data_IF_005476377362
#
_entry.id   IF_005476377362
#
_cell.length_a   1.000
_cell.length_b   1.000
_cell.length_c   1.000
_cell.angle_alpha   90.00
_cell.angle_beta   90.00
_cell.angle_gamma   90.00
#
_symmetry.space_group_name_H-M   'P 1'
#
loop_
_entity.id
_entity.type
_entity.pdbx_description
1 polymer ?
#
# COMPACT_ATOMS: atom_id res chain seq x y z
N UNK A 1 -21.12 -5.42 15.12
CA UNK A 1 -21.38 -6.76 14.28
C UNK A 1 -20.00 -7.39 13.68
N UNK A 2 -20.00 -8.34 12.84
CA UNK A 2 -18.85 -9.25 12.52
C UNK A 2 -19.24 -9.31 10.96
N UNK A 3 -18.56 -9.16 10.10
CA UNK A 3 -19.17 -9.93 8.76
C UNK A 3 -17.32 -10.46 7.84
N UNK A 4 -17.97 -11.86 7.93
CA UNK A 4 -16.55 -13.02 7.17
C UNK A 4 -16.44 -12.75 5.77
N UNK A 5 -15.63 -12.22 5.17
CA UNK A 5 -15.35 -12.81 3.70
C UNK A 5 -14.41 -14.27 3.54
N UNK A 6 -14.98 -14.84 2.79
CA UNK A 6 -13.92 -16.19 2.61
C UNK A 6 -13.71 -16.43 1.49
N UNK A 7 -12.98 -16.50 0.85
CA UNK A 7 -12.20 -17.10 -0.19
C UNK A 7 -12.85 -17.70 -1.18
N UNK A 8 -13.52 -19.33 -0.39
CA UNK A 8 -14.42 -19.99 -1.30
C UNK A 8 -15.70 -19.50 -1.98
N UNK A 9 -15.98 -18.07 -1.30
CA UNK A 9 -17.03 -17.09 -1.44
C UNK A 9 -16.92 -16.89 -3.56
N UNK A 10 -15.50 -16.97 -3.63
CA UNK A 10 -15.17 -16.67 -5.20
C UNK A 10 -14.56 -17.69 -5.60
N UNK A 11 -14.63 -18.29 -5.25
CA UNK A 11 -13.68 -19.44 -5.63
C UNK A 11 -12.53 -19.62 -6.10
N UNK A 12 -12.09 -19.08 -4.93
CA UNK A 12 -10.24 -19.12 -4.83
C UNK A 12 -10.04 -19.95 -3.90
N UNK A 13 -8.90 -20.56 -3.34
CA UNK A 13 -8.31 -21.05 -2.10
C UNK A 13 -7.35 -19.98 -1.17
N UNK A 14 -7.21 -19.00 -1.71
CA UNK A 14 -6.97 -17.70 -0.95
C UNK A 14 -7.11 -16.31 -1.66
N UNK A 15 -7.39 -15.19 -0.63
CA UNK A 15 -7.57 -14.40 -0.90
C UNK A 15 -5.89 -13.70 -0.94
N UNK A 16 -4.89 -13.76 -0.51
CA UNK A 16 -3.50 -13.78 -0.83
C UNK A 16 -2.92 -14.41 0.12
N UNK A 17 -2.22 -13.55 0.27
CA UNK A 17 -0.53 -13.77 1.65
C UNK A 17 -0.27 -12.56 2.37
N UNK A 18 -0.01 -12.59 3.40
CA UNK A 18 0.71 -11.63 3.82
C UNK A 18 2.73 -12.28 4.07
N UNK A 19 3.52 -11.10 3.70
CA UNK A 19 4.67 -11.82 3.36
C UNK A 19 5.60 -10.47 4.28
N UNK A 20 6.16 -10.28 5.16
CA UNK A 20 7.40 -9.96 5.75
C UNK A 20 8.16 -9.11 5.13
N UNK A 21 8.17 -7.81 4.77
CA UNK A 21 9.06 -6.88 3.46
C UNK A 21 10.56 -7.20 3.54
N UNK A 22 10.84 -7.85 4.52
CA UNK A 22 12.35 -8.10 4.43
C UNK A 22 12.84 -9.62 3.36
N UNK A 23 11.31 -10.06 2.71
CA UNK A 23 11.73 -11.51 2.68
C UNK A 23 11.59 -11.33 1.20
N UNK A 24 10.13 -10.31 0.77
CA UNK A 24 10.09 -10.05 -0.63
C UNK A 24 11.49 -9.17 -1.14
N UNK A 25 11.88 -8.04 -0.06
CA UNK A 25 13.10 -7.00 -0.83
C UNK A 25 14.28 -8.01 -1.16
N UNK A 26 14.55 -9.27 -0.12
CA UNK A 26 15.91 -10.24 -0.13
C UNK A 26 15.17 -10.84 -1.78
N UNK A 27 14.69 -11.31 -1.88
CA UNK A 27 13.90 -12.42 -3.01
C UNK A 27 13.99 -11.37 -4.22
N UNK A 28 13.69 -10.59 -4.00
CA UNK A 28 13.40 -9.50 -5.48
C UNK A 28 14.85 -8.84 -5.53
N UNK A 29 15.88 -8.57 -4.82
CA UNK A 29 17.50 -8.04 -5.10
C UNK A 29 18.39 -9.65 -5.02
N UNK A 30 17.96 -10.48 -4.84
CA UNK A 30 18.53 -11.77 -5.53
C UNK A 30 18.42 -12.06 -6.88
N UNK A 31 17.06 -12.00 -7.02
CA UNK A 31 16.97 -12.24 -8.53
C UNK A 31 17.21 -11.19 -9.60
N UNK A 32 17.30 -9.78 -9.07
CA UNK A 32 18.50 -9.10 -10.21
C UNK A 32 19.56 -9.07 -10.09
N UNK A 33 20.46 -9.58 -8.72
CA UNK A 33 21.44 -9.94 -9.31
C UNK A 33 21.99 -10.82 -10.15
N UNK A 34 21.01 -11.94 -10.34
CA UNK A 34 21.28 -13.00 -11.27
C UNK A 34 20.86 -12.86 -12.55
N UNK A 35 20.25 -11.26 -13.40
CA UNK A 35 19.79 -10.90 -14.22
C UNK A 35 20.92 -10.46 -14.87
N UNK A 36 21.14 -11.04 -15.98
CA UNK A 36 22.59 -10.20 -16.83
C UNK A 36 22.01 -9.06 -17.75
N UNK A 37 20.61 -8.95 -18.09
CA UNK A 37 20.16 -7.47 -18.58
C UNK A 37 20.04 -6.28 -17.18
N UNK A 38 19.90 -6.70 -16.04
CA UNK A 38 19.74 -5.47 -14.84
C UNK A 38 21.30 -5.15 -14.85
N UNK A 39 21.67 -3.66 -15.03
CA UNK A 39 22.71 -3.32 -14.16
C UNK A 39 22.60 -2.61 -12.69
N UNK A 40 22.73 -2.84 -11.66
CA UNK A 40 22.88 -2.41 -10.19
C UNK A 40 23.81 -1.30 -10.14
N UNK A 41 23.38 0.19 -9.87
CA UNK A 41 24.56 1.31 -9.57
C UNK A 41 23.84 1.67 -7.97
N UNK A 42 24.67 0.69 -7.20
CA UNK A 42 24.12 0.80 -5.86
C UNK A 42 26.22 0.92 -5.04
N UNK A 43 26.81 1.78 -3.95
CA UNK A 43 25.56 3.04 -3.64
C UNK A 43 25.61 4.48 -4.35
N UNK A 44 24.68 4.60 -5.27
CA UNK A 44 24.91 6.11 -6.07
C UNK A 44 23.71 6.82 -6.07
N UNK A 45 24.03 8.02 -6.12
CA UNK A 45 22.43 9.06 -6.51
C UNK A 45 22.75 9.40 -7.45
N UNK A 46 21.88 10.13 -8.09
CA UNK A 46 22.01 11.30 -8.86
C UNK A 46 22.11 12.89 -8.77
N UNK A 47 23.13 13.42 -9.62
CA UNK A 47 23.22 14.92 -9.52
C UNK A 47 22.46 15.48 -10.27
N UNK A 48 21.94 15.52 -11.60
CA UNK A 48 21.55 16.08 -12.84
C UNK A 48 20.91 14.83 -13.15
N UNK A 49 19.49 15.58 -14.10
CA UNK A 49 19.17 14.83 -15.10
C UNK A 49 18.35 15.50 -16.11
N UNK A 50 18.93 15.35 -17.40
CA UNK A 50 18.45 15.99 -18.55
C UNK A 50 17.72 15.06 -19.18
N UNK A 51 16.42 15.43 -20.21
CA UNK A 51 15.46 15.14 -20.72
C UNK A 51 16.24 15.41 -22.44
N UNK A 52 16.45 14.42 -23.31
CA UNK A 52 16.88 15.04 -24.71
C UNK A 52 16.03 14.19 -25.72
N UNK A 53 16.25 14.55 -26.81
CA UNK A 53 15.25 14.15 -27.76
C UNK A 53 15.01 12.63 -27.75
N UNK A 54 15.87 11.62 -27.94
CA UNK A 54 15.58 10.23 -27.53
C UNK A 54 15.90 9.78 -26.37
N UNK A 55 15.80 10.51 -25.15
CA UNK A 55 15.53 9.68 -24.30
C UNK A 55 15.89 10.48 -22.78
N UNK A 56 16.61 10.14 -21.56
CA UNK A 56 17.49 10.49 -20.57
C UNK A 56 18.46 10.22 -20.66
N UNK A 57 19.18 11.32 -19.83
CA UNK A 57 20.31 11.26 -19.38
C UNK A 57 20.51 11.71 -17.59
N UNK A 58 21.01 10.82 -17.18
CA UNK A 58 20.85 10.60 -15.60
C UNK A 58 22.64 10.58 -15.36
N UNK A 59 23.03 12.18 -14.50
CA UNK A 59 24.15 12.22 -14.22
C UNK A 59 24.37 11.48 -12.66
N UNK A 60 25.11 10.56 -12.09
CA UNK A 60 25.58 10.01 -11.10
C UNK A 60 26.86 10.69 -10.31
N UNK A 61 26.78 10.65 -8.95
CA UNK A 61 27.23 11.27 -8.68
C UNK A 61 29.03 10.45 -8.61
N UNK A 62 28.98 9.04 -9.05
CA UNK A 62 30.17 8.54 -9.39
C UNK A 62 31.31 9.36 -10.77
N UNK A 63 30.15 10.35 -11.22
CA UNK A 63 30.30 11.03 -12.63
C UNK A 63 30.36 9.83 -13.95
N UNK A 64 29.56 9.24 -13.82
CA UNK A 64 29.02 7.92 -14.61
C UNK A 64 27.96 8.63 -15.46
N UNK A 65 27.72 8.65 -16.68
CA UNK A 65 26.19 9.50 -17.23
C UNK A 65 25.95 7.89 -17.69
N UNK A 66 24.37 7.73 -17.55
CA UNK A 66 23.84 6.97 -17.71
C UNK A 66 22.62 7.21 -18.79
N UNK A 67 22.49 6.70 -20.03
CA UNK A 67 21.09 6.88 -21.06
C UNK A 67 20.37 5.94 -21.07
N UNK A 68 18.83 6.49 -21.42
CA UNK A 68 18.38 5.40 -21.29
C UNK A 68 16.57 6.63 -22.07
N UNK A 69 16.07 5.62 -22.59
CA UNK A 69 14.64 5.85 -23.17
C UNK A 69 13.42 6.28 -22.30
N UNK A 70 13.66 5.63 -21.05
CA UNK A 70 12.82 6.27 -20.00
C UNK A 70 13.22 6.06 -18.52
N UNK A 71 12.85 7.01 -17.95
CA UNK A 71 13.13 7.29 -16.50
C UNK A 71 12.13 6.59 -15.89
N UNK A 72 12.01 5.65 -14.28
CA UNK A 72 10.94 5.50 -13.80
C UNK A 72 11.86 5.99 -12.27
N UNK A 73 10.86 6.70 -11.92
CA UNK A 73 10.74 7.43 -10.49
C UNK A 73 10.06 6.46 -9.70
N UNK A 74 10.83 5.15 -9.20
CA UNK A 74 9.96 4.76 -7.72
C UNK A 74 10.51 4.82 -6.65
N UNK A 75 10.95 5.70 -6.01
CA UNK A 75 11.51 6.68 -4.37
C UNK A 75 10.76 7.08 -3.82
N UNK A 76 9.56 6.49 -3.71
CA UNK A 76 8.64 6.43 -2.67
C UNK A 76 7.48 7.14 -3.10
N UNK A 77 6.90 7.44 -1.60
CA UNK A 77 5.73 8.19 -1.22
C UNK A 77 6.33 9.78 -1.47
N UNK A 78 7.52 9.98 -0.94
CA UNK A 78 8.09 11.23 -0.68
C UNK A 78 9.44 11.23 -1.63
N UNK A 79 8.81 11.20 -3.12
CA UNK A 79 9.70 11.11 -3.88
C UNK A 79 10.31 12.48 -4.75
N UNK A 80 11.85 12.66 -4.46
CA UNK A 80 12.67 13.66 -4.81
C UNK A 80 12.31 13.77 -5.79
N UNK A 81 12.17 13.26 -7.11
CA UNK A 81 12.04 13.17 -8.50
C UNK A 81 10.96 13.87 -8.45
N UNK A 82 9.91 13.96 -7.98
CA UNK A 82 8.39 14.47 -8.52
C UNK A 82 9.05 15.99 -7.60
N UNK A 83 9.32 15.75 -7.19
CA UNK A 83 9.30 17.59 -6.14
C UNK A 83 10.29 18.14 -7.00
N UNK A 84 11.42 17.45 -7.68
CA UNK A 84 12.41 18.74 -8.37
C UNK A 84 11.76 18.42 -9.35
N UNK A 85 10.75 17.95 -10.08
CA UNK A 85 10.23 18.22 -11.31
C UNK A 85 8.92 19.33 -11.32
N UNK A 86 8.17 19.53 -10.30
CA UNK A 86 7.31 20.36 -9.94
C UNK A 86 5.99 19.49 -10.07
N UNK A 87 5.70 18.38 -10.28
CA UNK A 87 4.75 17.54 -10.33
C UNK A 87 3.49 17.97 -8.98
N UNK A 88 3.00 18.77 -9.47
CA UNK A 88 1.80 18.88 -8.60
C UNK A 88 1.24 17.68 -7.56
N UNK A 89 0.79 17.62 -6.51
CA UNK A 89 0.38 16.47 -5.96
C UNK A 89 -0.97 16.96 -5.09
N UNK A 90 -2.13 16.35 -4.99
CA UNK A 90 -2.90 16.53 -3.74
C UNK A 90 -2.52 15.57 -2.81
N UNK A 91 -2.26 16.33 -1.39
CA UNK A 91 -1.81 15.81 -0.05
C UNK A 91 -3.02 15.64 0.75
N UNK A 92 -3.36 14.88 1.37
CA UNK A 92 -4.38 14.45 1.96
C UNK A 92 -3.68 14.02 3.76
N UNK A 93 -3.77 14.69 4.83
CA UNK A 93 -2.88 14.53 6.08
C UNK A 93 -4.40 13.47 7.39
N UNK A 94 -4.20 12.63 7.11
CA UNK A 94 -5.63 11.95 8.15
C UNK A 94 -5.41 12.38 9.31
N UNK A 95 -4.31 12.59 10.09
CA UNK A 95 -4.12 12.90 11.33
C UNK A 95 -4.20 11.56 12.37
N UNK A 96 -3.65 10.79 11.63
CA UNK A 96 -3.57 9.40 12.46
C UNK A 96 -1.73 8.98 12.10
N UNK A 97 -1.84 8.36 12.86
CA UNK A 97 -0.23 7.14 13.19
C UNK A 97 -0.84 5.95 13.25
N UNK A 98 -0.37 5.01 12.09
CA UNK A 98 -0.35 3.67 12.63
C UNK A 98 1.02 3.11 13.14
N UNK A 99 0.81 2.30 13.84
CA UNK A 99 1.84 1.85 15.26
C UNK A 99 1.72 0.24 15.12
N UNK A 100 2.83 -0.24 14.38
CA UNK A 100 3.21 -1.58 14.00
C UNK A 100 4.33 -2.46 14.80
N UNK A 101 3.90 -3.78 15.02
CA UNK A 101 4.72 -4.51 15.57
C UNK A 101 3.93 -5.81 15.45
N UNK A 102 4.58 -7.21 16.02
CA UNK A 102 4.71 -8.20 15.75
C UNK A 102 4.12 -8.85 17.54
N UNK A 103 3.33 -9.85 17.16
CA UNK A 103 2.68 -10.55 18.57
C UNK A 103 2.58 -12.18 18.30
N UNK A 104 3.19 -12.53 19.81
CA UNK A 104 2.76 -14.00 19.63
C UNK A 104 1.78 -13.97 20.68
N UNK A 105 1.02 -15.27 20.28
CA UNK A 105 -0.61 -15.15 21.12
C UNK A 105 -0.73 -16.55 21.36
N UNK A 106 -1.30 -16.96 22.25
CA UNK A 106 -1.71 -18.32 22.55
C UNK A 106 -2.47 -19.30 21.53
N UNK A 107 -3.94 -18.73 21.12
CA UNK A 107 -4.64 -19.57 20.39
C UNK A 107 -4.54 -19.23 18.74
N UNK A 108 -4.17 -20.27 17.72
CA UNK A 108 -3.37 -20.33 16.55
C UNK A 108 -4.82 -19.10 15.57
N UNK A 109 -3.92 -18.56 14.76
CA UNK A 109 -5.01 -17.69 13.89
C UNK A 109 -5.66 -18.39 13.03
N UNK A 110 -5.37 -19.22 12.36
CA UNK A 110 -6.33 -20.09 11.18
C UNK A 110 -6.23 -19.76 10.23
N UNK A 111 -5.02 -18.50 9.79
CA UNK A 111 -4.93 -18.28 8.58
C UNK A 111 -5.82 -16.96 8.54
N UNK A 112 -6.66 -16.70 9.69
CA UNK A 112 -7.88 -15.29 9.43
C UNK A 112 -7.06 -13.96 9.46
N UNK A 113 -7.49 -12.93 8.89
CA UNK A 113 -6.79 -11.85 9.44
C UNK A 113 -8.11 -10.90 9.52
N UNK A 114 -7.94 -10.22 10.83
CA UNK A 114 -9.09 -9.22 11.52
C UNK A 114 -8.72 -8.25 10.98
N UNK A 115 -9.85 -7.37 10.43
CA UNK A 115 -9.93 -5.75 10.80
C UNK A 115 -10.95 -5.11 11.46
N UNK A 116 -10.59 -4.79 12.75
CA UNK A 116 -11.45 -4.05 13.94
C UNK A 116 -11.60 -2.71 13.52
N UNK A 117 -13.13 -2.38 13.39
CA UNK A 117 -12.89 -0.78 13.57
C UNK A 117 -13.63 -0.22 14.85
N UNK A 118 -12.69 0.56 15.25
CA UNK A 118 -12.85 0.44 16.75
C UNK A 118 -12.79 1.88 16.90
N UNK A 119 -13.40 2.84 17.86
CA UNK A 119 -13.13 3.84 18.67
C UNK A 119 -11.74 4.76 18.27
N UNK A 120 -11.53 5.67 17.46
CA UNK A 120 -10.11 6.75 17.41
C UNK A 120 -9.17 5.51 16.02
N UNK A 121 -9.65 4.26 15.92
CA UNK A 121 -8.97 4.19 14.62
C UNK A 121 -9.15 2.30 14.65
N UNK A 122 -8.91 1.79 13.24
CA UNK A 122 -8.91 0.43 13.08
C UNK A 122 -7.53 -0.67 13.77
N UNK A 123 -7.86 -1.57 14.35
CA UNK A 123 -6.73 -2.13 14.46
C UNK A 123 -6.66 -3.82 13.72
N UNK A 124 -6.06 -4.37 13.03
CA UNK A 124 -5.88 -5.38 12.10
C UNK A 124 -5.33 -6.34 12.84
N UNK A 125 -5.12 -7.51 12.74
CA UNK A 125 -4.55 -8.69 13.41
C UNK A 125 -4.39 -9.67 11.93
N UNK A 126 -2.64 -9.70 11.82
CA UNK A 126 -2.44 -9.62 10.26
C UNK A 126 -2.10 -11.12 10.55
N UNK A 127 -2.16 -12.73 10.19
CA UNK A 127 -1.69 -13.83 10.33
C UNK A 127 -0.06 -13.95 9.70
N UNK A 128 0.87 -14.24 10.73
CA UNK A 128 2.07 -14.51 9.67
C UNK A 128 2.53 -16.09 9.61
N UNK A 129 3.65 -16.44 9.20
CA UNK A 129 4.07 -17.68 8.93
C UNK A 129 3.66 -18.96 9.81
N UNK A 130 4.71 -18.24 10.91
CA UNK A 130 3.92 -19.11 12.91
C UNK A 130 2.73 -18.76 12.91
N UNK A 131 1.90 -20.10 12.76
CA UNK A 131 0.30 -19.99 13.45
C UNK A 131 -0.09 -19.43 14.93
N UNK A 132 0.92 -18.97 15.85
CA UNK A 132 0.94 -17.96 16.84
C UNK A 132 1.31 -16.67 16.52
N UNK A 133 1.69 -16.39 15.82
CA UNK A 133 2.85 -15.09 14.88
C UNK A 133 0.92 -13.91 14.57
N UNK A 134 0.95 -13.00 14.76
CA UNK A 134 0.60 -12.17 14.27
C UNK A 134 1.43 -10.81 14.46
N UNK A 135 1.08 -10.00 13.26
CA UNK A 135 1.40 -8.36 12.66
C UNK A 135 0.44 -7.89 13.17
N UNK A 136 0.88 -6.43 14.34
CA UNK A 136 -0.96 -5.51 14.78
C UNK A 136 -0.24 -4.23 13.49
N UNK A 137 -1.64 -3.89 13.59
CA UNK A 137 -1.29 -2.48 12.83
C UNK A 137 -2.36 -1.99 13.74
N UNK A 138 -1.85 -1.18 14.76
CA UNK A 138 -3.32 -0.31 15.19
C UNK A 138 -2.91 1.24 14.87
N UNK A 139 -3.82 1.95 13.86
CA UNK A 139 -4.54 3.00 14.08
C UNK A 139 -4.82 4.05 15.59
N UNK A 140 -4.37 4.80 15.25
CA UNK A 140 -4.54 5.69 16.32
C UNK A 140 -4.72 7.24 15.64
N UNK A 141 -5.52 8.20 16.73
CA UNK A 141 -5.44 9.80 16.15
C UNK A 141 -3.74 9.96 16.54
N UNK A 142 -3.22 10.80 15.88
CA UNK A 142 -2.23 11.83 15.85
C UNK A 142 -1.68 12.23 17.30
N UNK A 143 -2.66 13.19 17.76
CA UNK A 143 -2.71 13.65 19.42
C UNK A 143 -2.65 12.43 20.37
N UNK A 144 -3.28 11.47 20.14
CA UNK A 144 -3.04 9.68 21.16
C UNK A 144 -1.99 8.88 20.91
N UNK A 145 -0.96 8.84 19.74
CA UNK A 145 -0.51 7.86 19.31
C UNK A 145 0.95 8.05 20.18
N UNK A 146 1.26 9.66 20.38
CA UNK A 146 2.70 9.51 21.34
C UNK A 146 2.30 8.88 22.73
N UNK A 147 1.18 9.26 23.46
CA UNK A 147 0.77 8.62 24.87
C UNK A 147 0.90 6.96 25.04
N UNK A 148 0.07 7.02 23.43
CA UNK A 148 0.04 5.48 23.40
C UNK A 148 1.60 5.01 23.13
N UNK A 149 2.64 5.47 22.53
CA UNK A 149 4.07 4.68 22.18
C UNK A 149 4.94 4.75 23.64
N UNK A 150 4.37 5.68 24.10
CA UNK A 150 4.74 5.88 25.41
C UNK A 150 4.45 5.57 26.99
N UNK A 151 3.28 4.64 26.84
CA UNK A 151 2.63 3.74 27.80
C UNK A 151 3.68 2.69 28.64
N UNK A 152 3.83 2.69 29.73
CA UNK A 152 4.48 1.33 30.12
C UNK A 152 3.96 0.24 29.90
N UNK A 153 4.83 -1.08 29.52
CA UNK A 153 4.48 -2.55 29.12
C UNK A 153 2.99 -2.85 29.10
N UNK A 154 2.81 -2.98 30.86
CA UNK A 154 1.55 -3.42 31.83
C UNK A 154 0.23 -2.20 31.37
N UNK A 155 0.74 -1.04 31.06
CA UNK A 155 -0.93 -0.25 30.53
C UNK A 155 -1.06 -0.43 28.45
N UNK A 156 0.09 -0.62 28.35
CA UNK A 156 0.05 -1.08 27.15
C UNK A 156 -0.19 -2.21 26.50
N UNK A 157 -0.13 -3.53 27.21
CA UNK A 157 -1.11 -4.80 27.22
C UNK A 157 -2.47 -4.83 27.29
N UNK A 158 -2.68 -3.68 28.46
CA UNK A 158 -3.58 -3.84 28.95
C UNK A 158 -4.90 -2.92 28.19
N UNK A 159 -4.34 -2.32 27.27
CA UNK A 159 -5.15 -1.71 25.84
C UNK A 159 -5.24 -1.97 25.01
N UNK A 160 -4.02 -3.16 24.23
CA UNK A 160 -3.60 -4.14 23.48
C UNK A 160 -5.13 -5.32 23.58
N UNK A 161 -5.09 -6.35 24.81
CA UNK A 161 -5.93 -6.97 25.13
C UNK A 161 -7.04 -6.49 25.11
N UNK A 162 -7.98 -5.63 25.46
CA UNK A 162 -9.17 -4.76 25.54
C UNK A 162 -9.73 -4.56 23.86
N UNK A 163 -8.65 -4.35 23.26
CA UNK A 163 -9.27 -3.56 21.63
C UNK A 163 -8.97 -5.15 20.58
N UNK A 164 -8.28 -6.28 21.13
CA UNK A 164 -8.10 -7.35 20.94
C UNK A 164 -9.21 -8.96 20.93
N UNK A 165 -10.22 -8.21 22.10
CA UNK A 165 -10.96 -9.24 22.72
C UNK A 165 -10.94 -10.45 22.41
N UNK A 166 -10.03 -10.76 23.27
CA UNK A 166 -9.38 -12.24 23.47
C UNK A 166 -9.58 -12.90 22.37
N UNK A 167 -9.55 -12.41 20.76
CA UNK A 167 -9.20 -13.12 19.55
C UNK A 167 -8.02 -14.04 19.02
N UNK A 168 -7.18 -13.69 20.00
CA UNK A 168 -6.07 -14.57 19.64
C UNK A 168 -5.75 -14.94 21.37
N UNK A 169 -6.44 -14.78 22.20
CA UNK A 169 -5.80 -15.12 23.69
C UNK A 169 -4.95 -14.56 24.20
N UNK A 170 -3.94 -14.98 24.97
CA UNK A 170 -2.73 -14.09 25.66
C UNK A 170 -1.80 -13.52 24.52
N UNK A 171 -1.32 -12.87 24.85
CA UNK A 171 -0.30 -12.36 24.01
C UNK A 171 0.98 -11.44 24.58
N UNK A 172 2.02 -11.61 23.72
CA UNK A 172 3.32 -11.34 23.99
C UNK A 172 3.51 -10.34 22.63
N UNK A 173 4.45 -9.40 23.49
CA UNK A 173 5.37 -8.07 21.90
C UNK A 173 6.20 -8.77 21.73
N UNK A 174 6.51 -9.35 20.54
CA UNK A 174 7.86 -9.91 20.26
C UNK A 174 9.26 -9.30 19.04
N UNK A 175 8.61 -8.00 18.53
CA UNK A 175 9.12 -6.60 17.79
C UNK A 175 9.23 -5.43 18.57
N UNK A 176 9.89 -4.53 18.07
CA UNK A 176 9.81 -2.96 18.18
C UNK A 176 9.30 -2.68 18.17
N UNK A 177 8.08 -1.63 18.34
CA UNK A 177 7.28 -0.71 18.08
C UNK A 177 7.81 0.20 16.71
N UNK A 178 6.66 0.27 15.77
CA UNK A 178 7.25 1.54 14.80
C UNK A 178 6.13 2.04 14.70
N UNK A 179 6.33 3.42 14.12
CA UNK A 179 5.15 4.47 14.06
C UNK A 179 5.59 4.95 12.66
N UNK A 180 4.46 5.13 12.05
CA UNK A 180 3.51 6.48 10.48
C UNK A 180 3.19 7.07 10.41
N UNK A 181 3.15 8.02 10.09
CA UNK A 181 2.02 8.77 9.67
C UNK A 181 1.12 8.38 8.58
N UNK A 182 -0.08 8.93 8.53
CA UNK A 182 -1.04 8.37 7.59
C UNK A 182 -1.36 9.62 6.96
N UNK A 183 -0.54 9.86 5.61
CA UNK A 183 -0.79 10.74 4.39
C UNK A 183 -0.68 10.70 3.34
N UNK A 184 -2.19 10.51 2.56
CA UNK A 184 -2.57 10.42 1.01
C UNK A 184 -0.97 11.84 0.21
N UNK A 185 -0.67 11.13 -0.63
CA UNK A 185 -0.05 11.63 -1.86
C UNK A 185 -0.75 11.12 -2.97
N UNK A 186 -0.93 11.80 -3.89
CA UNK A 186 -1.33 11.77 -5.53
C UNK A 186 -1.04 12.68 -6.15
N UNK A 187 0.08 12.37 -6.95
CA UNK A 187 0.36 13.09 -7.88
C UNK A 187 -0.97 13.90 -9.23
N UNK A 188 -0.49 14.93 -10.12
CA UNK A 188 -1.61 15.23 -10.58
C UNK A 188 -1.24 15.17 -11.67
N UNK A 189 -0.23 14.54 -12.08
CA UNK A 189 0.07 14.04 -13.53
C UNK A 189 1.16 12.58 -13.02
N UNK A 190 1.10 11.54 -13.95
CA UNK A 190 1.97 10.56 -13.19
C UNK A 190 3.47 10.49 -13.97
N UNK A 191 3.78 11.42 -14.76
CA UNK A 191 4.66 11.66 -16.07
C UNK A 191 5.17 13.08 -15.92
N UNK A 192 6.76 13.31 -16.00
CA UNK A 192 7.48 14.93 -16.48
C UNK A 192 7.98 14.39 -17.96
N UNK A 193 8.15 14.93 -18.79
CA UNK A 193 8.51 14.17 -20.32
C UNK A 193 8.59 12.78 -20.24
N UNK A 194 10.11 12.75 -20.39
CA UNK A 194 10.01 10.92 -20.52
C UNK A 194 10.56 10.41 -19.04
N UNK A 195 9.95 11.10 -17.79
CA UNK A 195 10.11 9.83 -16.89
C UNK A 195 8.63 9.60 -15.91
N UNK A 196 8.44 8.78 -15.91
CA UNK A 196 7.09 8.35 -15.00
C UNK A 196 7.57 7.89 -13.20
N UNK A 197 6.33 8.61 -12.96
CA UNK A 197 5.96 8.13 -11.64
C UNK A 197 5.65 6.69 -10.80
N UNK A 198 6.09 5.97 -10.47
CA UNK A 198 5.51 4.45 -10.73
C UNK A 198 5.38 4.22 -8.82
N UNK A 199 4.42 3.08 -8.55
CA UNK A 199 4.19 3.22 -7.41
C UNK A 199 3.44 4.25 -6.07
N UNK A 200 4.38 4.31 -5.09
CA UNK A 200 4.12 5.41 -3.98
C UNK A 200 4.48 6.97 -4.68
N UNK A 201 5.46 6.62 -5.63
CA UNK A 201 6.06 8.15 -5.97
C UNK A 201 5.12 8.83 -6.92
N UNK A 202 3.78 7.74 -7.26
CA UNK A 202 2.62 8.56 -8.16
C UNK A 202 1.66 8.86 -7.45
N UNK A 203 1.36 7.10 -6.29
CA UNK A 203 0.02 7.45 -5.51
C UNK A 203 0.56 6.61 -4.55
N UNK A 204 0.48 7.41 -3.12
CA UNK A 204 0.46 6.81 -1.71
C UNK A 204 -0.72 6.64 -1.33
N UNK A 205 -1.49 5.74 -0.77
CA UNK A 205 -2.84 5.87 -0.04
C UNK A 205 -2.56 5.66 0.80
N UNK A 206 -4.20 5.53 2.02
CA UNK A 206 -4.02 4.93 3.45
C UNK A 206 -4.01 3.69 3.40
N UNK A 207 -3.14 3.21 4.27
CA UNK A 207 -3.41 1.18 4.73
C UNK A 207 -4.01 0.75 4.82
N UNK A 208 -5.32 1.29 4.93
CA UNK A 208 -6.67 0.52 4.75
C UNK A 208 -6.76 -0.21 4.30
N UNK A 209 -6.67 -1.93 5.00
CA UNK A 209 -6.98 -2.90 3.58
C UNK A 209 -5.53 -3.51 2.96
N UNK A 210 -4.68 -2.70 3.51
CA UNK A 210 -3.36 -3.06 2.72
C UNK A 210 -3.14 -2.73 1.39
N UNK A 211 -3.69 -1.86 0.49
CA UNK A 211 -3.45 -1.95 -0.68
C UNK A 211 -2.05 -1.36 -0.99
N UNK A 212 -2.00 -0.44 -0.58
CA UNK A 212 -0.81 0.34 -1.19
C UNK A 212 0.43 -0.08 -2.04
N UNK A 213 0.70 -1.61 -1.80
CA UNK A 213 1.47 -2.60 -2.38
C UNK A 213 0.81 -3.21 -3.96
N UNK A 214 -0.49 -3.38 -3.65
CA UNK A 214 -1.06 -3.90 -4.47
C UNK A 214 -1.68 -2.76 -5.81
N UNK A 215 -1.56 -1.51 -5.15
CA UNK A 215 -1.37 -0.70 -6.26
C UNK A 215 -0.60 0.18 -6.98
N UNK A 216 0.84 0.16 -6.44
CA UNK A 216 2.35 -0.33 -6.79
C UNK A 216 2.04 -1.73 -8.00
N UNK A 217 2.12 -2.53 -7.59
CA UNK A 217 2.16 -3.61 -8.26
C UNK A 217 1.31 -3.96 -9.93
N UNK A 218 0.02 -3.13 -9.26
CA UNK A 218 -1.06 -2.88 -10.63
C UNK A 218 -0.56 -1.58 -11.83
N UNK A 219 0.71 -0.46 -11.23
CA UNK A 219 1.37 0.51 -11.71
C UNK A 219 2.07 -0.32 -12.83
N UNK A 220 2.95 -0.90 -12.34
CA UNK A 220 3.88 -1.45 -12.50
C UNK A 220 3.57 -2.30 -14.08
N UNK A 221 2.25 -3.54 -13.95
CA UNK A 221 1.71 -4.14 -14.66
C UNK A 221 0.72 -3.49 -15.80
N UNK A 222 0.25 -2.77 -15.81
CA UNK A 222 0.16 -1.64 -16.78
C UNK A 222 0.94 -1.18 -17.87
N UNK A 223 2.18 -0.48 -17.25
CA UNK A 223 3.40 -0.17 -17.82
C UNK A 223 4.21 -1.23 -18.79
N UNK A 224 4.46 -2.68 -17.92
CA UNK A 224 4.58 -3.95 -18.77
C UNK A 224 4.02 -4.10 -19.66
N UNK A 225 2.66 -4.08 -19.86
CA UNK A 225 1.69 -4.26 -20.83
C UNK A 225 1.15 -3.33 -21.97
N UNK A 226 1.93 -2.20 -21.69
CA UNK A 226 2.28 -0.94 -22.69
C UNK A 226 3.27 -1.05 -23.17
N UNK A 227 4.71 -1.08 -22.53
CA UNK A 227 5.76 -1.35 -23.27
C UNK A 227 5.78 -2.75 -23.70
N UNK A 228 5.48 -3.86 -23.65
CA UNK A 228 5.22 -4.92 -24.58
C UNK A 228 4.68 -5.25 -25.95
N UNK A 229 3.32 -3.89 -25.70
CA UNK A 229 2.30 -3.49 -26.86
C UNK A 229 3.00 -3.13 -28.01
N UNK A 230 4.09 -2.00 -27.45
CA UNK A 230 4.07 -1.05 -28.24
C UNK A 230 6.00 -1.32 -29.03
N UNK A 231 6.41 -2.34 -27.93
CA UNK A 231 7.67 -2.85 -28.83
C UNK A 231 7.05 -3.69 -30.08
N UNK A 232 6.00 -4.29 -29.47
CA UNK A 232 5.68 -5.52 -30.25
C UNK A 232 4.84 -4.54 -31.50
N UNK A 233 4.78 -3.42 -31.38
CA UNK A 233 3.92 -2.60 -33.22
C UNK A 233 5.05 -1.73 -33.44
N UNK A 234 6.55 -2.03 -32.90
CA UNK A 234 7.69 -1.06 -33.72
C UNK A 234 7.69 0.23 -33.44
N UNK A 235 6.75 0.27 -32.19
CA UNK A 235 6.49 1.60 -31.81
C UNK A 235 7.49 1.77 -30.43
N UNK A 236 8.06 3.11 -30.34
CA UNK A 236 9.20 3.69 -29.39
C UNK A 236 8.54 3.83 -28.00
N UNK A 237 9.23 3.32 -27.04
CA UNK A 237 8.69 2.82 -25.40
C UNK A 237 8.62 4.54 -25.18
N UNK A 238 9.12 5.40 -25.43
CA UNK A 238 9.43 6.39 -24.96
C UNK A 238 8.69 7.71 -26.11
N UNK A 239 7.58 7.43 -26.67
CA UNK A 239 6.91 7.80 -27.31
C UNK A 239 5.49 8.86 -26.20
N UNK A 240 5.23 9.88 -26.69
CA UNK A 240 4.23 10.75 -25.75
C UNK A 240 3.15 9.89 -25.65
N UNK A 241 2.77 9.25 -26.73
CA UNK A 241 1.15 8.35 -26.45
C UNK A 241 1.26 6.99 -25.60
N UNK A 242 2.94 6.59 -25.38
CA UNK A 242 2.81 5.70 -24.27
C UNK A 242 2.72 6.08 -23.08
N UNK A 243 3.57 7.41 -22.88
CA UNK A 243 3.32 8.00 -21.30
C UNK A 243 1.95 8.54 -20.92
N UNK A 244 1.19 9.03 -22.12
CA UNK A 244 -0.19 9.70 -21.76
C UNK A 244 -1.10 8.22 -21.32
N UNK A 245 -1.11 7.08 -22.73
CA UNK A 245 -1.72 6.02 -21.62
C UNK A 245 -1.44 5.51 -20.14
N UNK A 246 0.14 5.50 -20.30
CA UNK A 246 -0.01 5.02 -18.94
C UNK A 246 -0.40 5.83 -17.54
N UNK A 247 -0.32 7.00 -17.66
CA UNK A 247 -0.66 8.28 -17.04
C UNK A 247 -2.19 7.88 -17.12
N UNK A 248 -2.82 7.89 -18.07
CA UNK A 248 -4.31 8.07 -18.10
C UNK A 248 -4.89 6.37 -17.18
N UNK A 249 -4.41 5.23 -17.48
CA UNK A 249 -4.50 4.14 -16.95
C UNK A 249 -4.33 3.92 -15.69
N UNK A 250 -3.03 4.27 -15.19
CA UNK A 250 -2.98 4.33 -13.44
C UNK A 250 -3.39 5.28 -12.68
N UNK A 251 -3.53 6.26 -13.60
CA UNK A 251 -4.41 7.50 -12.89
C UNK A 251 -6.05 6.98 -12.61
N UNK A 252 -6.48 6.12 -13.21
CA UNK A 252 -7.72 6.17 -13.08
C UNK A 252 -7.95 4.69 -12.18
N UNK A 253 -6.79 4.02 -12.25
CA UNK A 253 -6.60 2.48 -11.09
C UNK A 253 -6.63 3.35 -9.72
N UNK A 254 -5.93 4.28 -9.72
CA UNK A 254 -4.94 5.09 -8.18
C UNK A 254 -6.41 5.71 -7.98
N UNK A 255 -7.37 6.25 -8.66
CA UNK A 255 -8.63 7.42 -8.29
C UNK A 255 -9.44 6.21 -7.46
N UNK A 256 -9.84 5.33 -8.32
CA UNK A 256 -11.07 4.24 -7.81
C UNK A 256 -10.05 3.59 -6.24
N UNK A 257 -8.60 3.31 -5.67
CA UNK A 257 -8.28 2.97 -4.41
C UNK A 257 -8.07 4.07 -3.77
N UNK A 258 -7.83 5.71 -4.00
CA UNK A 258 -8.08 6.67 -2.83
C UNK A 258 -9.61 7.00 -2.80
N UNK A 259 -10.36 6.66 -3.73
CA UNK A 259 -12.09 7.09 -3.34
C UNK A 259 -12.40 5.57 -2.33
N UNK A 260 -12.06 4.71 -2.80
CA UNK A 260 -12.32 3.24 -1.71
C UNK A 260 -11.74 3.61 -0.64
N UNK A 261 -10.50 4.13 -0.51
CA UNK A 261 -10.10 3.92 1.17
C UNK A 261 -9.81 5.19 1.84
N UNK A 262 -10.88 6.08 0.83
CA UNK A 262 -11.06 7.38 1.60
C UNK A 262 -12.81 6.88 1.84
N UNK A 263 -13.65 6.31 1.41
CA UNK A 263 -15.11 6.41 1.77
C UNK A 263 -14.78 5.27 3.12
N UNK A 264 -14.13 4.39 3.08
CA UNK A 264 -13.86 3.19 4.08
C UNK A 264 -13.63 4.06 5.42
N UNK A 265 -12.43 4.94 5.48
CA UNK A 265 -11.83 5.64 6.12
C UNK A 265 -12.82 6.57 6.77
N UNK A 266 -13.53 6.91 6.27
CA UNK A 266 -14.79 7.97 6.47
C UNK A 266 -15.67 7.67 7.25
N UNK A 267 -16.25 6.28 6.63
CA UNK A 267 -17.31 5.77 7.13
C UNK A 267 -17.00 5.33 8.41
N UNK A 268 -16.11 5.24 9.15
CA UNK A 268 -15.26 4.34 10.40
C UNK A 268 -15.06 5.09 11.30
N UNK A 269 -14.55 6.06 10.94
CA UNK A 269 -14.04 7.55 11.88
C UNK A 269 -15.66 8.10 11.75
N UNK A 270 -16.24 8.11 11.50
CA UNK A 270 -17.48 8.60 11.89
C UNK A 270 -17.98 8.20 13.18
N UNK A 271 -18.30 9.59 14.33
CA UNK A 271 -18.94 9.66 15.73
C UNK A 271 -19.96 9.43 15.70
N UNK A 272 -20.94 10.01 14.30
CA UNK A 272 -22.00 9.95 14.29
C UNK A 272 -23.47 8.89 13.95
N UNK A 273 -24.12 8.79 14.94
CA UNK A 273 -25.03 8.00 15.19
C UNK A 273 -25.66 7.63 13.69
N UNK A 274 -26.06 8.56 12.86
CA UNK A 274 -26.87 8.62 11.63
C UNK A 274 -25.61 7.21 11.09
N UNK A 275 -24.65 7.65 10.82
CA UNK A 275 -24.15 7.18 9.55
C UNK A 275 -22.81 5.84 10.38
N UNK A 276 -23.67 5.55 12.08
CA UNK A 276 -23.12 4.39 12.42
C UNK A 276 -24.31 3.40 12.47
N UNK A 277 -25.43 3.90 11.87
CA UNK A 277 -26.72 2.94 11.91
C UNK A 277 -26.40 2.74 10.66
N UNK A 278 -26.61 3.59 9.33
CA UNK A 278 -25.99 3.43 7.61
C UNK A 278 -24.96 2.37 7.57
N UNK A 279 -23.77 2.66 8.49
CA UNK A 279 -22.63 1.62 8.28
C UNK A 279 -23.23 -0.02 8.88
N UNK A 280 -24.01 -0.03 9.93
CA UNK A 280 -24.60 -1.16 10.50
C UNK A 280 -25.73 -2.29 9.59
N UNK A 281 -26.04 -1.35 9.44
CA UNK A 281 -27.34 -1.75 8.29
C UNK A 281 -26.85 -2.19 6.86
N UNK A 282 -25.70 -1.00 6.10
CA UNK A 282 -24.91 -1.34 4.90
C UNK A 282 -24.34 -3.13 5.12
N UNK A 283 -23.64 -2.91 6.76
CA UNK A 283 -22.98 -4.47 6.46
C UNK A 283 -23.65 -5.71 7.00
N UNK A 284 -24.71 -5.37 7.49
CA UNK A 284 -25.95 -6.51 7.64
C UNK A 284 -26.51 -6.91 6.40
N UNK A 285 -26.61 -5.69 5.55
CA UNK A 285 -26.90 -6.20 4.10
C UNK A 285 -25.87 -6.70 2.96
N UNK A 286 -24.59 -6.34 3.59
CA UNK A 286 -23.43 -6.99 2.87
C UNK A 286 -23.11 -8.75 3.44
N UNK A 287 -23.95 -8.68 4.40
CA UNK A 287 -23.56 -10.16 4.81
C UNK A 287 -24.73 -10.56 4.30
N UNK A 288 -25.57 -10.56 4.40
CA UNK A 288 -27.03 -10.96 4.14
C UNK A 288 -27.36 -11.52 2.40
N UNK A 289 -26.60 -10.50 1.35
CA UNK A 289 -26.27 -10.59 0.02
C UNK A 289 -25.42 -11.43 -0.28
N UNK A 290 -25.12 -12.83 -0.95
CA UNK A 290 -24.38 -13.33 -1.53
C UNK A 290 -23.33 -12.22 -2.87
N UNK A 291 -24.45 -12.21 -3.80
CA UNK A 291 -23.66 -11.62 -5.18
C UNK A 291 -22.99 -10.31 -4.62
N UNK A 292 -23.61 -9.04 -3.33
CA UNK A 292 -22.89 -8.17 -2.83
C UNK A 292 -21.23 -8.45 -2.15
N UNK A 293 -21.51 -9.50 -1.42
CA UNK A 293 -20.42 -9.85 -1.14
C UNK A 293 -19.35 -10.57 -1.97
N UNK A 294 -20.10 -11.01 -2.71
CA UNK A 294 -18.95 -11.61 -3.99
C UNK A 294 -18.44 -10.14 -4.47
N UNK A 295 -18.94 -8.99 -4.95
CA UNK A 295 -18.71 -7.79 -5.35
C UNK A 295 -17.50 -7.24 -4.64
N UNK A 296 -17.96 -6.92 -3.38
CA UNK A 296 -16.65 -6.48 -2.61
C UNK A 296 -15.77 -7.44 -2.11
N UNK A 297 -15.55 -8.67 -2.09
CA UNK A 297 -14.40 -9.31 -2.60
C UNK A 297 -13.93 -9.33 -3.69
N UNK A 298 -14.45 -9.02 -4.98
CA UNK A 298 -13.68 -9.23 -6.24
C UNK A 298 -12.90 -7.87 -6.33
N UNK A 299 -13.36 -6.75 -5.79
CA UNK A 299 -13.34 -5.26 -5.71
C UNK A 299 -11.89 -4.59 -5.23
N UNK A 300 -11.92 -5.57 -3.99
CA UNK A 300 -10.94 -5.70 -2.92
C UNK A 300 -9.25 -6.64 -3.11
N UNK A 301 -9.96 -7.64 -3.50
CA UNK A 301 -9.10 -8.39 -3.79
C UNK A 301 -8.85 -8.71 -5.28
N UNK A 302 -8.41 -7.88 -6.38
CA UNK A 302 -8.02 -7.80 -7.91
C UNK A 302 -8.57 -8.90 -8.57
N UNK A 303 -9.66 -9.40 -8.53
CA UNK A 303 -9.64 -11.00 -9.38
C UNK A 303 -10.60 -10.34 -9.88
#
# INVERSE_FOLDING_TARGET
>A
MIVDFLSRDVGEENFGALIESYIIHNALRDKVLQMKNISLFCPNFYEEINFVEDGVEVFLNNKNILKSKLLLACDGRFSRLRDKFQIHTTTKNYEQIAIVFNIKHQKPHENIAWEKFLPGGPLAILPLKNQHHSSIVWIAPKLDSQAIIELDQENFMHQLHKKTENCVGEIEIISEKFSYPLIMVAAKKFYHEKMLLVGDAACGVHPIAGQGLNLGLESIKILQELIKQYFLSGLEINSQILIENYNKKAQKSARKMVIATDVLNSLFESQSLAIGLARDLGLGLVNRLPKLKKFFIKNAGGF
#
